data_IF_182704908488
#
_entry.id   IF_182704908488
#
_cell.length_a   1.000
_cell.length_b   1.000
_cell.length_c   1.000
_cell.angle_alpha   90.00
_cell.angle_beta   90.00
_cell.angle_gamma   90.00
#
_symmetry.space_group_name_H-M   'P 1'
#
loop_
_entity.id
_entity.type
_entity.pdbx_description
1 polymer ?
#
# COMPACT_ATOMS: atom_id res chain seq x y z
N UNK A 1 -11.85 61.55 -20.05
CA UNK A 1 -10.87 60.39 -19.34
C UNK A 1 -11.34 60.71 -18.48
N UNK A 2 -12.12 58.77 -17.93
CA UNK A 2 -11.63 58.05 -17.77
C UNK A 2 -12.78 56.65 -17.84
N UNK A 3 -12.79 56.03 -19.11
CA UNK A 3 -13.52 54.75 -19.15
C UNK A 3 -14.43 54.23 -18.29
N UNK A 4 -15.72 54.39 -19.40
CA UNK A 4 -16.82 52.98 -18.69
C UNK A 4 -16.77 52.45 -17.56
N UNK A 5 -17.91 52.61 -16.67
CA UNK A 5 -18.51 52.05 -16.13
C UNK A 5 -19.71 51.12 -16.75
N UNK A 6 -19.77 51.50 -17.80
CA UNK A 6 -20.43 50.12 -18.41
C UNK A 6 -20.39 49.06 -19.06
N UNK A 7 -18.98 48.64 -18.59
CA UNK A 7 -18.34 47.27 -18.61
C UNK A 7 -18.37 46.52 -17.29
N UNK A 8 -19.65 46.59 -16.47
CA UNK A 8 -19.71 45.81 -15.49
C UNK A 8 -21.66 45.71 -15.91
N UNK A 9 -21.03 45.52 -17.41
CA UNK A 9 -22.68 44.80 -17.80
C UNK A 9 -21.78 43.51 -18.27
N UNK A 10 -21.22 42.30 -17.33
CA UNK A 10 -21.35 41.04 -17.27
C UNK A 10 -20.27 40.68 -16.38
N UNK A 11 -21.49 39.31 -15.74
CA UNK A 11 -21.43 38.60 -15.01
C UNK A 11 -21.08 38.52 -13.68
N UNK A 12 -22.40 38.10 -12.90
CA UNK A 12 -22.27 36.75 -11.80
C UNK A 12 -21.88 37.56 -10.99
N UNK A 13 -23.05 38.77 -9.91
CA UNK A 13 -23.16 38.67 -8.78
C UNK A 13 -24.34 38.81 -7.93
N UNK A 14 -25.48 37.85 -8.46
CA UNK A 14 -26.76 37.97 -7.57
C UNK A 14 -27.52 36.19 -8.18
N UNK A 15 -27.79 35.39 -7.82
CA UNK A 15 -28.26 34.54 -7.72
C UNK A 15 -27.91 33.24 -6.96
N UNK A 16 -27.66 32.82 -5.94
CA UNK A 16 -27.90 31.60 -5.69
C UNK A 16 -27.91 31.34 -3.90
N UNK A 17 -29.02 32.57 -3.84
CA UNK A 17 -30.03 32.05 -2.74
C UNK A 17 -31.31 30.88 -3.56
N UNK A 18 -31.40 30.08 -3.31
CA UNK A 18 -32.61 28.93 -2.87
C UNK A 18 -31.59 28.09 -4.32
N UNK A 19 -31.42 26.32 -3.84
CA UNK A 19 -32.36 25.97 -3.25
C UNK A 19 -31.03 24.88 -2.52
N UNK A 20 -31.65 24.21 -0.88
CA UNK A 20 -31.21 23.39 -0.14
C UNK A 20 -32.52 22.41 0.04
N UNK A 21 -32.94 21.84 -0.86
CA UNK A 21 -33.74 20.72 -1.00
C UNK A 21 -33.18 19.86 -0.90
N UNK A 22 -33.47 19.24 0.73
CA UNK A 22 -32.90 17.57 0.75
C UNK A 22 -33.41 16.90 -0.12
N UNK A 23 -33.08 16.89 -1.02
CA UNK A 23 -33.81 15.34 -1.96
C UNK A 23 -32.55 14.35 -1.62
N UNK A 24 -32.82 13.39 -0.80
CA UNK A 24 -32.91 12.40 -0.77
C UNK A 24 -33.08 11.65 -2.30
N UNK A 25 -32.07 12.45 -3.25
CA UNK A 25 -32.63 11.99 -4.87
C UNK A 25 -31.68 10.55 -5.27
N UNK A 26 -31.72 9.54 -5.89
CA UNK A 26 -31.48 8.29 -6.38
C UNK A 26 -30.14 9.11 -7.12
N UNK A 27 -29.12 9.20 -6.96
CA UNK A 27 -27.63 9.37 -8.22
C UNK A 27 -28.08 8.02 -8.84
N UNK A 28 -28.68 8.90 -10.10
CA UNK A 28 -28.17 7.84 -10.87
C UNK A 28 -26.79 7.62 -10.99
N UNK A 29 -25.98 6.28 -11.12
CA UNK A 29 -24.56 6.04 -10.55
C UNK A 29 -23.94 6.60 -11.56
N UNK A 30 -23.55 8.01 -11.41
CA UNK A 30 -22.20 8.01 -12.68
C UNK A 30 -21.54 7.03 -13.15
N UNK A 31 -21.44 6.55 -14.04
CA UNK A 31 -20.71 5.21 -14.31
C UNK A 31 -19.31 5.24 -14.57
N UNK A 32 -18.96 4.69 -12.93
CA UNK A 32 -17.37 4.99 -12.60
C UNK A 32 -16.15 4.82 -13.68
N UNK A 33 -15.75 5.71 -14.11
CA UNK A 33 -14.90 5.26 -15.34
C UNK A 33 -13.21 4.42 -14.29
N UNK A 34 -13.30 3.35 -14.53
CA UNK A 34 -12.18 2.48 -13.71
C UNK A 34 -11.15 2.68 -14.23
N UNK A 35 -10.93 2.57 -15.44
CA UNK A 35 -9.66 3.23 -16.25
C UNK A 35 -8.69 4.42 -15.78
N UNK A 36 -9.47 5.22 -15.64
CA UNK A 36 -9.22 7.07 -14.96
C UNK A 36 -8.97 6.70 -13.56
N UNK A 37 -9.62 6.00 -12.85
CA UNK A 37 -9.34 6.22 -11.44
C UNK A 37 -8.22 5.13 -10.88
N UNK A 38 -8.14 3.99 -11.67
CA UNK A 38 -6.42 3.20 -11.76
C UNK A 38 -5.35 3.80 -12.54
N UNK A 39 -5.57 4.90 -13.82
CA UNK A 39 -4.80 5.77 -14.07
C UNK A 39 -3.74 6.41 -13.38
N UNK A 40 -5.10 7.48 -12.54
CA UNK A 40 -4.96 8.36 -11.29
C UNK A 40 -3.97 7.94 -10.39
N UNK A 41 -4.44 6.67 -9.73
CA UNK A 41 -3.63 6.27 -8.85
C UNK A 41 -2.29 5.74 -9.19
N UNK A 42 -1.67 5.31 -10.54
CA UNK A 42 -0.60 4.82 -10.86
C UNK A 42 0.36 6.56 -10.69
N UNK A 43 -0.21 7.32 -11.36
CA UNK A 43 0.28 8.48 -10.95
C UNK A 43 0.38 9.44 -9.70
N UNK A 44 -0.57 9.47 -8.89
CA UNK A 44 -0.39 9.54 -7.71
C UNK A 44 0.49 8.68 -6.71
N UNK A 45 0.54 7.25 -6.81
CA UNK A 45 1.02 6.62 -5.84
C UNK A 45 3.08 6.39 -6.31
N UNK A 46 3.01 6.54 -7.64
CA UNK A 46 4.63 6.70 -8.17
C UNK A 46 5.20 8.56 -8.10
N UNK A 47 4.65 9.08 -7.43
CA UNK A 47 5.28 10.59 -6.75
C UNK A 47 5.49 10.41 -5.04
N UNK A 48 5.32 9.14 -4.49
CA UNK A 48 5.53 8.92 -3.23
C UNK A 48 6.94 9.34 -3.11
N UNK A 49 7.25 10.30 -1.91
CA UNK A 49 8.49 10.43 -1.84
C UNK A 49 8.73 9.94 -0.25
N UNK A 50 7.97 9.48 0.12
CA UNK A 50 8.41 9.26 1.73
C UNK A 50 7.08 8.70 2.62
N UNK A 51 6.25 8.02 3.36
CA UNK A 51 5.58 7.24 3.82
C UNK A 51 5.85 6.51 5.28
N UNK A 52 4.60 6.10 5.82
CA UNK A 52 4.75 5.16 7.10
C UNK A 52 3.37 3.81 5.84
N UNK A 53 4.19 2.77 6.47
CA UNK A 53 3.04 1.65 5.79
C UNK A 53 3.87 0.77 7.04
N UNK A 54 2.40 0.29 6.88
CA UNK A 54 1.96 -0.39 8.74
C UNK A 54 1.30 -1.80 7.86
N UNK A 55 1.84 -3.53 7.91
CA UNK A 55 1.76 -4.42 7.63
C UNK A 55 1.18 -5.40 8.65
N UNK A 56 0.07 -5.73 8.65
CA UNK A 56 -0.64 -6.98 9.35
C UNK A 56 -0.71 -8.12 8.78
N UNK A 57 0.15 -9.24 9.05
CA UNK A 57 0.20 -10.57 8.26
C UNK A 57 -0.44 -11.86 9.44
N UNK A 58 -0.78 -12.55 8.77
CA UNK A 58 -1.04 -13.71 9.71
C UNK A 58 -0.99 -15.17 8.35
N UNK A 59 -0.45 -16.11 8.79
CA UNK A 59 -0.17 -17.12 8.46
C UNK A 59 -0.67 -18.37 8.96
N UNK A 60 -1.20 -19.32 8.79
CA UNK A 60 -2.08 -20.41 9.76
C UNK A 60 -1.53 -21.83 8.59
N UNK A 61 -0.91 -22.45 9.30
CA UNK A 61 -0.74 -23.68 8.52
C UNK A 61 -0.85 -25.16 9.26
N UNK A 62 -1.59 -25.69 8.93
CA UNK A 62 -2.53 -26.94 9.49
C UNK A 62 -2.09 -27.77 10.22
N UNK A 63 -2.42 -28.06 11.40
CA UNK A 63 -1.30 -28.97 12.25
C UNK A 63 -0.12 -28.24 12.76
N UNK A 64 0.44 -26.72 11.92
CA UNK A 64 1.44 -26.18 13.17
C UNK A 64 1.31 -24.87 13.35
N UNK A 65 -0.19 -24.64 13.46
CA UNK A 65 -0.69 -23.86 14.21
C UNK A 65 -0.47 -22.28 13.46
N UNK A 66 -0.91 -20.66 13.90
CA UNK A 66 -0.44 -19.56 13.25
C UNK A 66 0.73 -18.92 13.52
N UNK A 67 1.47 -17.93 12.62
CA UNK A 67 2.45 -16.88 13.05
C UNK A 67 1.78 -15.52 12.55
N UNK A 68 1.86 -14.37 13.43
CA UNK A 68 1.13 -13.09 12.94
C UNK A 68 2.66 -12.14 13.45
N UNK A 69 2.73 -11.93 12.21
CA UNK A 69 3.44 -10.42 12.03
C UNK A 69 2.81 -8.96 11.98
N UNK A 70 3.68 -8.05 12.93
CA UNK A 70 2.90 -6.64 11.93
C UNK A 70 4.87 -5.99 11.62
N UNK A 71 4.64 -5.41 10.67
CA UNK A 71 5.51 -4.41 10.18
C UNK A 71 5.37 -3.31 9.98
N UNK A 72 5.90 -2.60 11.05
CA UNK A 72 5.66 -0.72 10.87
C UNK A 72 6.64 0.27 10.28
N UNK A 73 6.79 0.61 9.01
CA UNK A 73 7.83 1.35 8.16
C UNK A 73 7.91 2.45 7.99
N UNK A 74 8.73 3.23 8.41
CA UNK A 74 8.92 4.87 8.23
C UNK A 74 10.12 4.80 7.06
N UNK A 75 9.85 5.73 5.43
CA UNK A 75 10.34 5.19 4.44
C UNK A 75 10.34 6.74 3.78
N UNK A 76 11.55 7.52 3.64
CA UNK A 76 11.86 8.22 2.46
C UNK A 76 12.89 7.56 1.38
N UNK A 77 12.42 7.96 0.52
CA UNK A 77 13.17 6.99 -0.71
C UNK A 77 14.69 8.22 -1.27
N UNK A 78 14.74 8.90 -1.32
CA UNK A 78 15.98 10.30 -1.55
C UNK A 78 16.55 11.08 -0.60
N UNK A 79 17.27 11.02 0.51
CA UNK A 79 18.21 10.10 -0.35
C UNK A 79 17.49 8.94 1.02
N UNK A 80 17.94 8.00 0.26
CA UNK A 80 17.04 6.50 1.21
C UNK A 80 17.19 6.50 2.62
N UNK A 81 16.57 6.83 3.10
CA UNK A 81 16.25 6.09 4.88
C UNK A 81 15.18 5.45 5.34
N UNK A 82 15.40 4.94 6.19
CA UNK A 82 14.09 3.51 6.73
C UNK A 82 14.39 3.43 7.91
N UNK A 83 13.07 3.12 8.63
CA UNK A 83 12.91 3.00 10.13
C UNK A 83 12.15 1.62 9.75
N UNK A 84 12.24 -0.01 10.06
CA UNK A 84 11.66 -1.02 10.20
C UNK A 84 11.49 -1.61 11.45
N UNK A 85 10.02 -1.49 12.26
CA UNK A 85 9.98 -2.62 13.28
C UNK A 85 8.80 -3.80 12.82
N UNK A 86 9.70 -4.92 13.46
CA UNK A 86 8.85 -6.07 12.83
C UNK A 86 9.19 -7.27 14.25
N UNK A 87 7.57 -7.07 14.18
CA UNK A 87 7.21 -7.51 15.73
C UNK A 87 6.61 -9.31 14.98
N UNK A 88 7.16 -10.06 15.75
CA UNK A 88 5.97 -11.49 15.58
C UNK A 88 5.41 -11.77 17.05
N UNK A 89 4.21 -11.35 17.11
CA UNK A 89 2.65 -11.75 18.21
C UNK A 89 3.29 -12.27 18.98
N UNK A 90 3.04 -13.75 18.77
CA UNK A 90 3.10 -14.71 19.42
C UNK A 90 4.00 -15.33 19.81
N UNK A 91 5.39 -15.05 20.32
CA UNK A 91 6.66 -15.12 20.47
C UNK A 91 6.89 -14.02 21.09
N UNK A 92 6.63 -12.45 20.55
CA UNK A 92 6.63 -11.13 21.31
C UNK A 92 7.83 -10.80 21.50
N UNK A 93 8.91 -11.27 20.07
CA UNK A 93 10.15 -11.75 19.85
C UNK A 93 9.83 -9.89 18.41
N UNK A 94 10.56 -8.77 18.73
CA UNK A 94 10.66 -7.40 17.61
C UNK A 94 11.86 -7.31 17.62
N UNK A 95 12.48 -7.30 16.61
CA UNK A 95 13.07 -6.16 15.18
C UNK A 95 13.26 -5.04 15.04
N UNK A 96 14.11 -4.13 15.77
CA UNK A 96 13.83 -2.54 14.80
C UNK A 96 15.62 -2.61 13.75
N UNK A 97 14.86 -2.09 12.39
CA UNK A 97 16.07 -2.17 11.15
C UNK A 97 15.77 -0.47 10.93
N UNK A 98 17.09 -0.31 10.65
CA UNK A 98 17.03 1.27 10.20
C UNK A 98 18.31 1.31 9.17
N UNK A 99 17.39 1.79 7.94
CA UNK A 99 18.36 2.30 6.66
C UNK A 99 18.79 3.29 7.12
N UNK A 100 20.12 4.02 6.64
CA UNK A 100 20.93 5.25 6.27
C UNK A 100 22.08 5.57 5.83
N UNK A 101 22.78 6.26 5.20
CA UNK A 101 23.75 6.87 4.41
C UNK A 101 24.45 5.61 3.76
N UNK A 102 23.37 4.49 3.22
CA UNK A 102 24.13 3.38 2.73
C UNK A 102 24.53 2.56 3.61
N UNK A 103 24.00 2.24 4.83
CA UNK A 103 23.79 1.19 5.55
C UNK A 103 22.49 0.92 6.35
N UNK A 104 23.12 -0.26 6.58
CA UNK A 104 21.93 -1.14 7.41
C UNK A 104 22.53 -1.00 8.87
N UNK A 105 21.14 -1.35 9.80
CA UNK A 105 21.66 -1.27 11.00
C UNK A 105 20.34 -2.28 11.66
N UNK A 106 20.52 -3.26 12.33
CA UNK A 106 19.34 -3.83 12.63
C UNK A 106 19.82 -5.04 14.08
N UNK A 107 18.66 -4.79 15.33
CA UNK A 107 18.68 -5.32 16.54
C UNK A 107 18.50 -6.77 15.93
N UNK A 108 19.23 -7.77 16.90
CA UNK A 108 19.34 -8.93 17.13
C UNK A 108 17.96 -9.45 18.02
N UNK A 109 17.33 -10.24 18.35
CA UNK A 109 16.64 -11.15 19.45
C UNK A 109 17.04 -10.48 20.84
N UNK A 110 17.89 -9.71 21.22
CA UNK A 110 18.76 -9.72 22.44
C UNK A 110 18.93 -8.12 22.54
N UNK A 111 18.52 -7.29 21.76
CA UNK A 111 18.36 -5.76 21.64
C UNK A 111 20.19 -5.36 20.86
N UNK A 112 21.32 -6.67 20.78
CA UNK A 112 22.29 -6.38 20.33
C UNK A 112 21.87 -5.81 18.74
N UNK A 113 22.85 -4.40 18.59
CA UNK A 113 22.71 -3.69 17.22
C UNK A 113 23.98 -4.68 16.25
N UNK A 114 23.35 -5.05 15.16
CA UNK A 114 24.48 -4.92 14.01
C UNK A 114 24.14 -4.45 12.99
N UNK A 115 25.54 -3.82 12.40
CA UNK A 115 25.32 -3.09 11.16
C UNK A 115 26.22 -3.68 9.81
N UNK A 116 25.97 -3.29 8.68
CA UNK A 116 26.56 -3.94 7.37
C UNK A 116 26.27 -3.07 6.11
N UNK A 117 26.85 -2.89 5.12
CA UNK A 117 27.09 -1.99 4.02
C UNK A 117 25.54 -2.78 3.61
N UNK A 118 24.88 -1.62 3.15
CA UNK A 118 23.97 -1.61 2.18
C UNK A 118 24.30 -1.78 0.57
N UNK A 119 23.91 -2.99 -0.05
CA UNK A 119 24.11 -3.47 -1.47
C UNK A 119 23.07 -2.43 -2.23
N UNK A 120 23.69 -2.20 -3.21
CA UNK A 120 22.73 -1.16 -4.50
C UNK A 120 21.86 -1.55 -4.71
N UNK A 121 21.65 -3.13 -4.96
CA UNK A 121 20.45 -4.11 -5.70
C UNK A 121 19.66 -3.75 -4.52
N UNK A 122 19.72 -4.20 -3.27
CA UNK A 122 18.93 -3.96 -2.07
C UNK A 122 18.38 -2.70 -2.11
N UNK A 123 19.37 -1.47 -1.85
CA UNK A 123 18.66 -0.02 -1.69
C UNK A 123 17.44 0.21 -2.69
N UNK A 124 17.60 -0.27 -3.94
CA UNK A 124 16.32 -0.14 -4.94
C UNK A 124 15.30 -1.03 -4.95
N UNK A 125 15.19 -2.24 -3.95
CA UNK A 125 14.13 -2.90 -3.96
C UNK A 125 13.35 -2.00 -2.33
N UNK A 126 14.39 -1.41 -1.36
CA UNK A 126 13.86 -0.43 -0.57
C UNK A 126 13.18 0.47 -1.05
N UNK A 127 13.32 1.27 -1.75
CA UNK A 127 12.84 2.12 -2.57
C UNK A 127 11.38 2.54 -3.12
N UNK A 128 11.34 0.71 -3.75
CA UNK A 128 10.39 0.34 -4.18
C UNK A 128 8.85 -0.66 -3.18
N UNK A 129 9.15 -0.35 -1.92
CA UNK A 129 8.71 -0.76 -0.89
C UNK A 129 7.22 -0.12 -0.88
N UNK A 130 7.01 0.67 -0.90
CA UNK A 130 6.13 1.95 -1.05
C UNK A 130 4.71 1.85 -2.74
N UNK A 131 5.53 1.30 -3.59
CA UNK A 131 5.45 0.94 -4.78
C UNK A 131 4.61 -0.76 -5.63
N UNK A 132 4.19 -1.39 -4.19
CA UNK A 132 4.00 -3.00 -4.58
C UNK A 132 2.31 -2.63 -4.95
N UNK A 133 1.73 -1.51 -4.70
CA UNK A 133 0.39 -1.94 -5.31
C UNK A 133 0.61 -0.92 -6.90
N UNK A 134 1.01 -0.14 -7.43
CA UNK A 134 1.69 0.34 -8.17
C UNK A 134 1.38 -0.51 -9.64
N UNK A 135 2.37 -2.00 -9.62
CA UNK A 135 1.90 -3.16 -10.54
C UNK A 135 0.76 -3.86 -10.38
N UNK A 136 0.34 -4.06 -9.57
CA UNK A 136 -1.30 -4.18 -9.27
C UNK A 136 -1.98 -3.15 -10.52
N UNK A 137 -2.07 -2.57 -9.90
CA UNK A 137 -2.87 -1.21 -10.39
C UNK A 137 -2.78 -1.04 -12.25
N UNK A 138 -1.44 -1.34 -12.46
CA UNK A 138 -1.16 -1.57 -14.48
C UNK A 138 -1.52 -2.77 -15.05
N UNK A 139 -1.33 -3.94 -14.01
CA UNK A 139 -1.88 -5.37 -14.32
C UNK A 139 -3.38 -5.03 -14.61
N UNK A 140 -4.18 -4.38 -13.90
CA UNK A 140 -5.54 -4.50 -13.85
C UNK A 140 -5.92 -3.29 -14.98
N UNK A 141 -5.09 -2.11 -15.33
CA UNK A 141 -5.63 -1.55 -16.69
C UNK A 141 -6.24 -2.16 -17.93
N UNK A 142 -5.33 -3.26 -17.57
CA UNK A 142 -5.81 -4.40 -19.17
C UNK A 142 -6.78 -5.15 -18.84
N UNK A 143 -7.18 -5.13 -17.59
CA UNK A 143 -8.42 -6.17 -17.36
C UNK A 143 -10.03 -5.72 -16.36
N UNK A 144 -10.02 -4.75 -17.13
CA UNK A 144 -11.45 -3.65 -16.23
C UNK A 144 -12.42 -4.59 -16.38
N UNK A 145 -12.76 -5.68 -17.17
CA UNK A 145 -14.02 -6.72 -17.43
C UNK A 145 -14.26 -6.98 -15.98
N UNK A 146 -13.15 -7.66 -15.28
CA UNK A 146 -12.51 -8.06 -14.03
C UNK A 146 -12.60 -7.72 -12.68
N UNK A 147 -12.46 -6.45 -13.05
CA UNK A 147 -12.24 -5.40 -11.53
C UNK A 147 -13.83 -4.65 -11.21
N UNK A 148 -13.70 -4.29 -10.18
CA UNK A 148 -15.43 -4.30 -9.34
C UNK A 148 -14.44 -2.56 -8.70
N UNK A 149 -15.24 -1.42 -8.63
CA UNK A 149 -14.64 0.08 -8.19
C UNK A 149 -16.16 0.47 -7.95
N UNK A 150 -16.49 0.64 -6.80
CA UNK A 150 -17.32 1.38 -5.84
C UNK A 150 -16.85 2.49 -5.22
N UNK A 151 -17.50 3.39 -4.76
CA UNK A 151 -17.64 4.40 -3.88
C UNK A 151 -18.20 4.09 -2.62
N UNK A 152 -16.94 4.65 -1.48
CA UNK A 152 -17.82 4.04 -0.24
C UNK A 152 -16.68 5.23 0.71
N UNK A 153 -17.78 6.50 1.34
CA UNK A 153 -17.47 7.06 2.74
C UNK A 153 -15.70 7.96 1.92
N UNK A 154 -15.92 8.60 0.29
CA UNK A 154 -14.97 9.37 0.13
C UNK A 154 -13.36 9.05 -0.39
N UNK A 155 -13.78 7.33 -0.85
CA UNK A 155 -12.93 6.46 -0.95
C UNK A 155 -13.74 6.19 -1.91
N UNK A 156 -12.62 5.00 -3.12
CA UNK A 156 -12.73 3.94 -4.05
C UNK A 156 -12.67 2.84 -3.36
N UNK A 157 -13.48 2.10 -3.56
CA UNK A 157 -13.45 0.59 -2.83
C UNK A 157 -12.93 -0.42 -4.32
N UNK A 158 -11.82 -0.83 -4.22
CA UNK A 158 -11.32 -1.86 -5.67
C UNK A 158 -11.03 -3.32 -5.29
N UNK A 159 -12.25 -4.11 -5.73
CA UNK A 159 -11.86 -5.47 -5.79
C UNK A 159 -11.80 -6.24 -7.36
N UNK A 160 -11.48 -7.11 -7.43
CA UNK A 160 -10.61 -8.29 -8.07
C UNK A 160 -11.93 -9.25 -8.19
N UNK A 161 -12.67 -9.76 -9.10
CA UNK A 161 -13.09 -10.84 -9.50
C UNK A 161 -12.60 -12.07 -9.71
N UNK A 162 -13.30 -13.16 -9.19
CA UNK A 162 -12.14 -14.74 -8.69
C UNK A 162 -11.62 -14.95 -9.82
N UNK A 163 -12.34 -14.79 -11.04
CA UNK A 163 -11.82 -15.14 -12.30
C UNK A 163 -11.08 -14.85 -12.94
N UNK A 164 -9.75 -14.75 -12.11
CA UNK A 164 -8.22 -13.59 -12.30
C UNK A 164 -7.09 -14.34 -12.49
N UNK A 165 -7.09 -15.22 -13.05
CA UNK A 165 -6.04 -15.99 -14.07
C UNK A 165 -5.39 -14.90 -14.58
N UNK A 166 -5.67 -14.03 -14.92
CA UNK A 166 -4.16 -12.92 -15.25
C UNK A 166 -2.96 -12.68 -14.43
N UNK A 167 -3.71 -12.53 -13.09
CA UNK A 167 -2.84 -12.36 -11.92
C UNK A 167 -2.38 -13.74 -11.16
N UNK A 168 -2.48 -14.62 -11.88
CA UNK A 168 -1.56 -15.92 -11.19
C UNK A 168 -0.36 -15.56 -10.87
N UNK A 169 0.81 -15.39 -12.18
CA UNK A 169 2.29 -15.06 -12.10
C UNK A 169 2.45 -14.07 -10.59
N UNK A 170 1.34 -13.08 -10.57
CA UNK A 170 1.81 -11.71 -9.59
C UNK A 170 1.47 -12.67 -8.49
N UNK A 171 0.70 -13.14 -7.86
CA UNK A 171 0.10 -13.84 -6.90
C UNK A 171 1.05 -14.77 -6.28
N UNK A 172 1.45 -15.83 -7.16
CA UNK A 172 1.92 -17.02 -6.95
C UNK A 172 3.55 -16.47 -6.69
N UNK A 173 4.39 -15.59 -7.26
CA UNK A 173 5.30 -15.00 -6.69
C UNK A 173 5.22 -13.75 -5.66
N UNK A 174 4.22 -12.85 -4.90
CA UNK A 174 4.06 -12.50 -3.87
C UNK A 174 3.69 -13.56 -2.72
N UNK A 175 2.74 -14.69 -2.66
CA UNK A 175 3.10 -15.36 -1.55
C UNK A 175 4.05 -16.55 -1.83
N UNK A 176 4.74 -17.04 -3.08
CA UNK A 176 5.84 -17.74 -2.32
C UNK A 176 6.95 -16.41 -1.97
N UNK A 177 6.87 -15.13 -2.11
CA UNK A 177 8.06 -14.77 -1.53
C UNK A 177 7.46 -14.57 0.09
N UNK A 178 6.27 -14.55 0.50
CA UNK A 178 5.99 -14.83 2.47
C UNK A 178 6.71 -15.91 2.62
N UNK A 179 6.48 -17.65 1.67
CA UNK A 179 7.04 -18.75 2.22
C UNK A 179 7.73 -19.27 2.21
N UNK A 180 8.80 -18.38 1.33
CA UNK A 180 9.96 -18.74 0.92
C UNK A 180 10.31 -19.76 -0.01
N UNK A 181 9.31 -20.29 -0.56
CA UNK A 181 9.46 -21.48 -2.03
C UNK A 181 8.55 -21.44 -2.65
N UNK A 182 8.60 -21.74 -3.78
CA UNK A 182 8.11 -21.75 -5.01
C UNK A 182 6.58 -22.20 -4.96
N UNK A 183 5.33 -21.72 -4.76
CA UNK A 183 3.85 -21.73 -4.80
C UNK A 183 3.30 -21.81 -6.01
N UNK A 184 2.69 -23.27 -6.61
CA UNK A 184 1.65 -22.62 -7.52
C UNK A 184 0.50 -23.39 -6.89
N UNK A 185 -0.51 -21.90 -7.21
CA UNK A 185 -1.90 -21.97 -6.28
C UNK A 185 -3.10 -21.52 -7.52
N UNK A 186 -4.22 -21.67 -7.36
CA UNK A 186 -5.29 -21.16 -8.36
C UNK A 186 -5.66 -19.99 -7.71
N UNK A 187 -5.74 -19.05 -8.67
CA UNK A 187 -6.30 -17.38 -8.02
C UNK A 187 -7.63 -17.04 -7.56
N UNK A 188 -8.28 -17.99 -7.87
CA UNK A 188 -9.58 -18.35 -7.59
C UNK A 188 -9.79 -18.56 -5.89
N UNK A 189 -8.90 -18.73 -4.99
CA UNK A 189 -8.57 -19.09 -4.15
C UNK A 189 -8.42 -17.96 -2.96
N UNK A 190 -8.03 -16.78 -4.29
CA UNK A 190 -6.96 -15.47 -3.40
C UNK A 190 -7.99 -14.61 -3.33
N UNK A 191 -8.23 -13.42 -2.27
CA UNK A 191 -9.36 -12.16 -2.29
C UNK A 191 -8.23 -10.95 -2.07
N UNK A 192 -8.56 -10.10 -3.47
CA UNK A 192 -7.82 -8.56 -3.24
C UNK A 192 -8.47 -7.83 -3.18
N UNK A 193 -8.49 -6.79 -2.33
CA UNK A 193 -9.34 -5.74 -1.87
C UNK A 193 -8.52 -4.41 -2.16
N UNK A 194 -8.37 -3.29 -2.19
CA UNK A 194 -7.91 -1.88 -1.85
C UNK A 194 -8.67 -1.05 -1.57
N UNK A 195 -8.24 -0.12 -0.80
CA UNK A 195 -8.62 1.16 -1.13
C UNK A 195 -7.94 2.79 -1.09
N UNK A 196 -8.52 3.45 -2.40
CA UNK A 196 -7.94 4.70 -2.94
C UNK A 196 -8.72 5.79 -2.40
N UNK A 197 -8.30 7.16 -2.36
CA UNK A 197 -8.79 8.15 -1.60
C UNK A 197 -8.99 8.86 -2.99
N UNK A 198 -10.66 9.71 -3.18
CA UNK A 198 -10.79 10.05 -4.23
C UNK A 198 -10.46 11.29 -4.41
N UNK A 199 -9.72 12.09 -3.63
CA UNK A 199 -9.50 13.08 -3.50
C UNK A 199 -7.66 13.61 -4.35
N UNK A 200 -7.30 12.41 -3.30
CA UNK A 200 -5.66 12.31 -3.73
C UNK A 200 -5.63 11.10 -4.59
N UNK A 201 -6.14 10.62 -4.95
CA UNK A 201 -5.96 8.92 -5.74
C UNK A 201 -4.79 8.15 -5.35
N UNK A 202 -4.37 8.50 -3.95
CA UNK A 202 -3.32 7.53 -2.71
C UNK A 202 -3.89 6.74 -2.51
N UNK A 203 -3.12 4.92 -2.60
CA UNK A 203 -4.01 4.14 -2.13
C UNK A 203 -3.53 4.18 -0.57
N UNK A 204 -4.58 3.83 0.14
CA UNK A 204 -4.68 4.21 2.16
C UNK A 204 -4.44 2.41 2.37
N UNK A 205 -5.15 1.62 1.64
CA UNK A 205 -5.27 0.09 2.76
C UNK A 205 -5.21 -0.84 1.55
N UNK A 206 -4.88 -2.09 1.44
CA UNK A 206 -4.86 -3.07 0.78
C UNK A 206 -4.99 -4.27 1.73
N UNK A 207 -6.09 -4.91 1.37
CA UNK A 207 -6.10 -6.45 1.71
C UNK A 207 -5.98 -7.87 1.02
N UNK A 208 -5.40 -9.03 1.47
CA UNK A 208 -4.80 -10.19 0.48
C UNK A 208 -5.40 -10.97 1.56
N UNK A 209 -6.15 -12.05 0.87
CA UNK A 209 -6.14 -13.32 1.34
C UNK A 209 -6.02 -14.67 0.67
N UNK A 210 -5.32 -15.57 0.83
CA UNK A 210 -5.31 -17.27 0.01
C UNK A 210 -5.25 -18.01 0.87
N UNK A 211 -6.15 -19.05 0.62
CA UNK A 211 -6.33 -20.60 0.82
C UNK A 211 -5.23 -21.39 -0.26
N UNK A 212 -4.75 -22.17 0.09
CA UNK A 212 -3.90 -23.18 -0.68
C UNK A 212 -3.05 -24.20 -0.13
N UNK A 213 -2.60 -24.76 -0.61
CA UNK A 213 -1.81 -26.20 0.20
C UNK A 213 -0.16 -25.65 0.15
N UNK A 214 0.48 -25.94 1.42
CA UNK A 214 1.99 -26.28 1.51
C UNK A 214 2.31 -27.59 2.00
N UNK A 215 3.06 -28.22 1.38
CA UNK A 215 3.19 -30.23 1.66
C UNK A 215 1.95 -30.63 1.82
N UNK A 216 0.72 -30.49 1.07
CA UNK A 216 -0.10 -31.56 1.41
C UNK A 216 -1.24 -30.79 2.73
N UNK A 217 -0.59 -29.91 3.61
CA UNK A 217 -1.28 -29.34 4.27
C UNK A 217 -1.95 -28.00 4.15
N UNK A 218 -3.02 -27.19 4.35
CA UNK A 218 -3.82 -26.15 4.24
C UNK A 218 -2.95 -24.77 4.94
N UNK A 219 -2.64 -23.92 3.70
CA UNK A 219 -2.28 -23.26 4.24
C UNK A 219 -3.15 -21.94 3.82
N UNK A 220 -3.24 -20.92 4.57
CA UNK A 220 -4.12 -19.73 4.71
C UNK A 220 -3.10 -18.66 4.55
N UNK A 221 -3.09 -17.36 4.67
CA UNK A 221 -2.42 -16.58 4.37
C UNK A 221 -3.57 -14.93 4.27
N UNK A 222 -3.30 -14.23 5.50
CA UNK A 222 -4.14 -13.01 5.64
C UNK A 222 -2.96 -12.02 5.50
N UNK A 223 -3.60 -10.87 4.81
CA UNK A 223 -2.06 -9.60 4.79
C UNK A 223 -3.23 -8.32 4.53
N UNK A 224 -3.11 -7.46 5.87
CA UNK A 224 -3.47 -6.22 5.79
C UNK A 224 -2.43 -5.02 5.77
N UNK A 225 -2.23 -4.10 4.84
CA UNK A 225 -1.66 -3.33 4.79
C UNK A 225 -2.42 -1.94 4.61
N UNK A 226 -1.91 -0.53 5.67
CA UNK A 226 -2.27 0.51 5.75
C UNK A 226 -0.87 1.76 5.51
N UNK A 227 -1.61 2.43 4.53
CA UNK A 227 -0.16 4.09 4.23
C UNK A 227 -0.78 4.73 4.60
N UNK A 228 0.00 6.22 5.27
CA UNK A 228 0.12 6.90 6.28
C UNK A 228 1.04 7.90 5.73
N UNK A 229 0.45 8.76 6.26
CA UNK A 229 2.07 10.10 6.53
C UNK A 229 2.59 10.42 5.09
N UNK A 230 1.77 10.29 4.01
CA UNK A 230 2.07 10.25 2.70
C UNK A 230 2.64 11.56 2.57
N UNK A 231 3.57 11.51 1.87
CA UNK A 231 5.07 12.75 1.79
C UNK A 231 5.28 13.72 3.04
N UNK A 232 4.80 12.84 4.11
CA UNK A 232 4.90 13.76 5.54
C UNK A 232 6.10 13.07 6.46
N UNK A 233 6.75 12.34 5.54
CA UNK A 233 8.08 11.86 7.13
C UNK A 233 9.05 12.85 6.40
N UNK A 234 9.66 13.40 7.16
CA UNK A 234 10.85 14.25 7.10
C UNK A 234 11.95 13.75 7.25
N UNK A 235 12.25 13.08 8.46
CA UNK A 235 13.45 12.53 9.05
C UNK A 235 13.56 11.22 9.29
N UNK A 236 14.77 10.12 9.39
CA UNK A 236 14.61 9.54 10.38
C UNK A 236 15.64 9.34 10.52
N UNK A 237 16.03 9.47 11.92
CA UNK A 237 17.44 9.42 12.80
C UNK A 237 17.72 7.50 13.34
N UNK A 238 18.93 7.38 13.42
CA UNK A 238 19.18 5.79 13.24
C UNK A 238 19.54 6.25 15.68
N UNK A 239 19.44 5.27 16.19
CA UNK A 239 19.86 5.70 17.62
C UNK A 239 21.63 5.56 17.51
N UNK A 240 22.25 6.14 18.56
CA UNK A 240 23.76 5.94 18.69
C UNK A 240 24.56 4.61 18.84
N UNK A 241 23.44 4.02 19.71
CA UNK A 241 23.74 2.28 20.07
C UNK A 241 24.01 1.61 18.61
N UNK A 242 23.08 2.11 17.73
CA UNK A 242 22.92 1.59 16.50
C UNK A 242 24.23 2.14 15.45
N UNK A 243 24.86 3.22 15.46
CA UNK A 243 25.39 3.73 15.18
C UNK A 243 27.00 3.28 15.67
N UNK A 244 27.41 3.00 17.24
CA UNK A 244 28.53 2.68 17.84
C UNK A 244 28.84 1.31 17.54
N UNK A 245 27.34 0.24 16.83
CA UNK A 245 27.72 -0.83 16.89
C UNK A 245 28.73 -1.61 16.05
N UNK A 246 29.64 -3.08 16.49
CA UNK A 246 30.59 -3.23 15.62
C UNK A 246 29.74 -4.20 14.32
N UNK A 247 30.74 -4.19 13.14
CA UNK A 247 30.36 -4.86 12.42
C UNK A 247 30.53 -6.23 12.57
#
# INVERSE_FOLDING_TARGET
MKKSLKKILFTILTVFAVFFVVACGNKEDAKINKEEVLQKSVEANSNIKSGNKLVNAKIEVEGEGNVEFTIDTSIIKEPLAMKAIIEQKNENTQMTTYIKDGMVYATTGNNDWQKEALSENNAENFKDSLDASIEMNEILKDHLDKVTIKEERGNYIVSIDKDADFLKEFLNKEVSNIVGQNIDFDPKNATVEYVIDKETYFIKSSSFSVETKIQDKKLKIMTEVTLSNINSVEEITVPEEALNSNN
#
